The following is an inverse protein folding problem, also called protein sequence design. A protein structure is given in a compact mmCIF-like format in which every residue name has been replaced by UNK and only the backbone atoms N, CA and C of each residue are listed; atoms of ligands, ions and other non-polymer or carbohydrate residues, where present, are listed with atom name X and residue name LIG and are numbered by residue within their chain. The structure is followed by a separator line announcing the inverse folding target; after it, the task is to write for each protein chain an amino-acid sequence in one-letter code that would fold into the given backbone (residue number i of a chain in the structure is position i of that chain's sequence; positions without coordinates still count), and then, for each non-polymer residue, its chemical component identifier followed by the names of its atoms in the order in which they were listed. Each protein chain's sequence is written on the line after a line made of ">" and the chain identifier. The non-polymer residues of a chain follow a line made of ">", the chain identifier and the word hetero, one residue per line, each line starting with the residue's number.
data_IF_684384315210
#
_entry.id   IF_684384315210
#
_cell.length_a   1.000
_cell.length_b   1.000
_cell.length_c   1.000
_cell.angle_alpha   90.00
_cell.angle_beta   90.00
_cell.angle_gamma   90.00
#
_symmetry.space_group_name_H-M   'P 1'
#
loop_
_entity.id
_entity.type
_entity.pdbx_description
1 polymer ?
#
# COMPACT_ATOMS: atom_id res chain seq x y z
N UNK A 1 8.88 5.99 34.46
CA UNK A 1 9.71 6.35 33.21
C UNK A 1 8.72 5.09 32.36
N UNK A 2 8.46 5.27 31.35
CA UNK A 2 7.81 4.35 30.21
C UNK A 2 9.04 3.47 30.01
N UNK A 3 8.99 2.18 29.96
CA UNK A 3 9.96 1.26 28.86
C UNK A 3 9.65 1.66 27.49
N UNK A 4 10.54 1.76 26.94
CA UNK A 4 11.13 2.46 25.78
C UNK A 4 10.83 0.88 25.04
N UNK A 5 9.38 0.71 24.64
CA UNK A 5 8.67 -0.74 23.99
C UNK A 5 9.90 -0.73 22.70
N UNK A 6 10.58 -1.59 22.50
CA UNK A 6 11.28 -1.84 21.95
C UNK A 6 10.60 -2.11 20.21
N UNK A 7 10.66 -1.66 19.05
CA UNK A 7 10.21 -1.31 17.93
C UNK A 7 10.15 -2.65 17.55
N UNK A 8 9.16 -3.93 17.00
CA UNK A 8 9.11 -4.55 16.34
C UNK A 8 9.48 -4.67 14.91
N UNK A 9 10.15 -5.45 14.44
CA UNK A 9 10.77 -5.33 12.99
C UNK A 9 9.76 -5.91 12.03
N UNK A 10 8.87 -5.02 11.48
CA UNK A 10 7.67 -5.63 10.33
C UNK A 10 8.65 -6.57 8.89
N UNK A 11 8.10 -7.36 8.11
CA UNK A 11 8.30 -7.62 7.10
C UNK A 11 7.43 -7.76 6.27
N UNK A 12 7.64 -7.66 4.98
CA UNK A 12 6.64 -7.26 4.23
C UNK A 12 7.19 -7.45 2.81
N UNK A 13 6.16 -8.17 2.03
CA UNK A 13 6.54 -8.50 0.51
C UNK A 13 5.90 -7.41 -0.62
N UNK A 14 6.54 -7.10 -0.96
CA UNK A 14 6.47 -6.06 -2.46
C UNK A 14 7.23 -6.43 -3.33
N UNK A 15 6.55 -5.94 -4.85
CA UNK A 15 7.11 -6.20 -6.05
C UNK A 15 7.78 -5.04 -5.97
N UNK A 16 8.68 -5.56 -7.46
CA UNK A 16 9.67 -4.20 -7.67
C UNK A 16 8.92 -2.92 -7.51
N UNK A 17 7.89 -3.03 -8.58
CA UNK A 17 7.60 -1.64 -8.82
C UNK A 17 7.11 -1.07 -7.63
N UNK A 18 6.80 -1.58 -6.51
CA UNK A 18 5.61 -0.47 -5.45
C UNK A 18 7.14 -0.33 -4.44
N UNK A 19 8.39 -1.15 -4.82
CA UNK A 19 9.32 -1.30 -3.68
C UNK A 19 10.16 0.53 -4.61
N UNK A 20 9.98 0.68 -5.74
CA UNK A 20 10.26 1.89 -6.71
C UNK A 20 9.54 2.93 -6.00
N UNK A 21 7.99 2.55 -6.47
CA UNK A 21 7.25 3.90 -6.20
C UNK A 21 7.49 4.08 -4.77
N UNK A 22 8.07 3.35 -3.46
CA UNK A 22 7.83 3.67 -2.09
C UNK A 22 9.07 4.47 -2.13
N UNK A 23 10.22 4.24 -2.59
CA UNK A 23 11.62 4.98 -3.00
C UNK A 23 11.87 6.42 -3.44
N UNK A 24 11.07 6.23 -4.64
CA UNK A 24 10.58 7.74 -5.35
C UNK A 24 10.07 8.74 -4.10
N UNK A 25 9.08 8.41 -3.91
CA UNK A 25 8.01 8.83 -2.80
C UNK A 25 8.97 9.28 -1.40
N UNK A 26 9.43 8.67 -0.86
CA UNK A 26 11.02 8.95 -0.42
C UNK A 26 11.54 10.12 -0.50
N UNK A 27 12.22 9.57 -1.78
CA UNK A 27 13.58 10.67 -2.42
C UNK A 27 12.50 12.22 -2.53
N UNK A 28 11.48 12.13 -3.28
CA UNK A 28 10.50 13.57 -3.06
C UNK A 28 10.33 13.64 -1.79
N UNK A 29 9.74 13.59 -0.84
CA UNK A 29 9.28 14.15 0.40
C UNK A 29 10.69 14.02 1.03
N UNK A 30 11.82 14.30 0.70
CA UNK A 30 13.50 14.05 1.66
C UNK A 30 13.40 13.54 2.57
N UNK A 31 12.91 11.85 2.90
CA UNK A 31 12.25 11.41 4.13
C UNK A 31 13.56 10.43 4.31
N UNK A 32 14.65 10.74 5.46
CA UNK A 32 15.52 10.12 5.87
C UNK A 32 15.99 8.78 5.47
N UNK A 33 15.01 7.35 5.28
CA UNK A 33 15.29 6.15 5.70
C UNK A 33 13.66 5.83 5.29
N UNK A 34 13.78 4.69 4.77
CA UNK A 34 12.66 3.74 3.75
C UNK A 34 11.81 3.45 5.26
N UNK A 35 12.12 3.28 6.68
CA UNK A 35 11.71 3.16 7.65
C UNK A 35 10.57 4.20 7.91
N UNK A 36 10.80 5.33 7.77
CA UNK A 36 10.26 6.38 8.35
C UNK A 36 9.15 7.20 6.57
N UNK A 37 9.41 6.34 6.15
CA UNK A 37 8.40 6.11 4.92
C UNK A 37 7.33 5.26 4.78
N UNK A 38 7.78 4.28 5.44
CA UNK A 38 7.01 3.40 5.73
C UNK A 38 5.74 3.24 6.82
N UNK A 39 6.05 4.16 7.90
CA UNK A 39 5.60 4.34 8.96
C UNK A 39 4.88 6.13 8.87
N UNK A 40 5.44 7.17 7.73
CA UNK A 40 4.58 7.57 7.47
C UNK A 40 3.88 7.55 6.47
N UNK A 41 3.82 6.18 5.62
CA UNK A 41 2.13 5.64 4.85
C UNK A 41 1.39 5.07 5.63
N UNK A 42 2.20 4.63 6.68
CA UNK A 42 0.89 4.05 7.74
C UNK A 42 0.11 4.59 8.31
N UNK A 43 0.92 5.71 9.24
CA UNK A 43 -0.15 6.88 9.87
C UNK A 43 -0.97 7.72 8.50
N UNK A 44 -0.79 7.83 7.50
CA UNK A 44 -1.69 8.75 6.94
C UNK A 44 -2.66 7.93 6.02
N UNK A 45 -2.21 5.82 5.82
CA UNK A 45 -3.44 5.12 5.50
C UNK A 45 -4.06 4.72 6.85
N UNK A 46 -4.18 5.12 7.81
CA UNK A 46 -4.84 5.19 8.98
C UNK A 46 -5.38 6.19 9.47
N UNK A 47 -5.32 7.22 8.85
CA UNK A 47 -6.00 8.66 8.64
C UNK A 47 -6.95 8.52 7.50
N UNK A 48 -6.88 7.74 6.66
CA UNK A 48 -7.69 7.96 5.64
C UNK A 48 -9.10 7.58 5.54
N UNK A 49 -10.07 8.54 5.77
CA UNK A 49 -11.22 7.88 5.85
C UNK A 49 -11.63 7.58 4.32
N UNK A 50 -12.14 6.20 4.42
CA UNK A 50 -12.44 5.43 2.99
C UNK A 50 -12.31 4.03 2.84
N UNK A 51 -10.91 3.33 3.93
CA UNK A 51 -10.78 2.16 3.89
C UNK A 51 -11.97 1.65 4.55
N UNK A 52 -12.82 1.10 4.16
CA UNK A 52 -14.28 0.10 4.55
C UNK A 52 -13.22 -1.27 4.98
N UNK A 53 -13.19 -2.19 5.79
CA UNK A 53 -12.83 -3.60 6.25
C UNK A 53 -12.39 -3.86 4.85
N UNK A 54 -11.41 -4.47 5.17
CA UNK A 54 -10.87 -5.87 3.79
C UNK A 54 -12.11 -6.69 4.08
N UNK A 55 -12.52 -7.20 2.64
CA UNK A 55 -13.83 -7.95 2.56
C UNK A 55 -12.89 -9.13 2.90
N UNK A 56 -13.81 -10.13 3.91
CA UNK A 56 -13.36 -11.58 4.74
C UNK A 56 -13.05 -12.11 3.15
N UNK A 57 -11.37 -12.97 2.83
CA UNK A 57 -11.30 -14.07 1.88
C UNK A 57 -10.14 -13.15 0.64
N UNK A 58 -9.82 -12.12 0.90
CA UNK A 58 -9.23 -11.37 0.20
C UNK A 58 -7.57 -11.93 0.84
N UNK A 59 -6.71 -12.13 -0.14
CA UNK A 59 -5.23 -12.55 -0.08
C UNK A 59 -4.49 -11.32 0.46
N UNK A 60 -2.95 -11.10 0.71
CA UNK A 60 -2.16 -10.45 0.68
C UNK A 60 -1.53 -10.09 -0.62
N UNK A 61 -1.37 -10.56 -1.33
CA UNK A 61 -1.60 -10.10 -2.59
C UNK A 61 -2.25 -9.07 -3.14
N UNK A 62 -3.24 -9.08 -2.59
CA UNK A 62 -4.47 -7.85 -3.57
C UNK A 62 -4.00 -6.33 -2.56
N UNK A 63 -3.22 -6.61 -1.56
CA UNK A 63 -3.15 -5.23 -0.93
C UNK A 63 -2.11 -4.85 -1.52
N UNK A 64 -1.86 -3.60 -2.17
CA UNK A 64 -0.44 -2.94 -1.91
C UNK A 64 -0.32 -1.51 -1.95
N UNK A 65 1.00 -1.00 -2.61
CA UNK A 65 0.95 0.33 -2.54
C UNK A 65 0.58 1.67 -3.60
N UNK A 66 0.60 0.42 -5.00
CA UNK A 66 0.18 0.86 -6.21
C UNK A 66 -1.10 0.96 -6.11
N UNK A 67 -2.12 1.44 -6.79
CA UNK A 67 -3.46 0.99 -7.39
C UNK A 67 -3.66 -0.27 -8.47
N UNK A 68 -3.78 -1.61 -8.34
CA UNK A 68 -3.71 -2.44 -8.93
C UNK A 68 -4.58 -1.63 -10.66
N UNK A 69 -3.94 -2.04 -11.94
CA UNK A 69 -4.14 -1.60 -12.85
C UNK A 69 -5.91 -2.12 -13.16
N UNK A 70 -6.91 -1.40 -12.84
CA UNK A 70 -8.25 -1.63 -13.52
C UNK A 70 -8.40 -2.45 -14.95
N UNK A 71 -8.39 -3.24 -15.02
CA UNK A 71 -8.66 -3.67 -16.44
C UNK A 71 -9.63 -3.67 -17.13
N UNK A 72 -10.00 -2.37 -17.47
CA UNK A 72 -10.96 -1.98 -17.95
C UNK A 72 -11.18 -2.61 -19.28
N UNK A 73 -11.12 -3.80 -19.45
CA UNK A 73 -10.76 -4.80 -20.54
C UNK A 73 -11.99 -5.37 -21.05
N UNK A 74 -13.18 -5.92 -19.91
CA UNK A 74 -14.24 -6.59 -19.75
C UNK A 74 -15.46 -6.17 -20.08
N UNK A 75 -15.69 -4.55 -20.18
CA UNK A 75 -16.69 -4.07 -20.84
C UNK A 75 -16.99 -3.53 -22.51
N UNK A 76 -17.25 -4.03 -23.28
CA UNK A 76 -17.89 -3.99 -24.61
C UNK A 76 -17.56 -5.25 -25.51
N UNK A 77 -18.73 -6.32 -25.52
CA UNK A 77 -19.59 -6.95 -26.74
C UNK A 77 -20.39 -7.98 -26.30
N UNK A 78 -21.20 -8.52 -27.11
CA UNK A 78 -22.62 -7.55 -27.88
C UNK A 78 -23.72 -8.24 -27.46
N UNK A 79 -24.70 -7.37 -27.67
CA UNK A 79 -25.99 -7.81 -27.77
C UNK A 79 -26.50 -7.73 -28.86
N UNK A 80 -26.41 -9.16 -29.75
CA UNK A 80 -27.21 -9.91 -30.98
C UNK A 80 -28.36 -10.05 -30.34
N UNK A 81 -30.03 -9.42 -30.83
CA UNK A 81 -30.52 -9.89 -31.35
C UNK A 81 -31.20 -8.30 -32.14
#
# INVERSE_FOLDING_TARGET
>A
MGELERPERLQIMLTADELAALENWRFEKRMPSRSAAVRELLRRGLAAEGFLKAEQGLKSQEFGILEPERNDSAEGKPVAD
#
